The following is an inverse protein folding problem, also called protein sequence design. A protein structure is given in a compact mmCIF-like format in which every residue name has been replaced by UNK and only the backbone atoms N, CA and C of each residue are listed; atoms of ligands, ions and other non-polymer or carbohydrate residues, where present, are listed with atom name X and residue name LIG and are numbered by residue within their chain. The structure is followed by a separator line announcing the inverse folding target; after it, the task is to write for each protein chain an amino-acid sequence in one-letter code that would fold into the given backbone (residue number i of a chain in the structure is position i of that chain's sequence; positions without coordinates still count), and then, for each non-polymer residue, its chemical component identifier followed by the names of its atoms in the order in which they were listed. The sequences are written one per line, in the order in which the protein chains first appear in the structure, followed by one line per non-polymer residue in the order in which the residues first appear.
data_IF_143305233080
#
_entry.id   IF_143305233080
#
_cell.length_a   1.000
_cell.length_b   1.000
_cell.length_c   1.000
_cell.angle_alpha   90.00
_cell.angle_beta   90.00
_cell.angle_gamma   90.00
#
_symmetry.space_group_name_H-M   'P 1'
#
loop_
_entity.id
_entity.type
_entity.pdbx_description
1 polymer ?
#
# COMPACT_ATOMS: atom_id res chain seq x y z
N UNK A 1 18.44 0.06 12.43
CA UNK A 1 16.58 0.00 12.50
C UNK A 1 16.01 -1.11 13.05
N UNK A 2 16.21 -2.36 12.91
CA UNK A 2 15.92 -3.15 13.73
C UNK A 2 15.73 -3.04 15.23
N UNK A 3 17.23 -2.55 15.94
CA UNK A 3 16.80 -2.53 17.59
C UNK A 3 16.14 -1.26 16.93
N UNK A 4 15.72 0.02 17.17
CA UNK A 4 14.62 0.76 17.23
C UNK A 4 13.04 0.66 16.66
N UNK A 5 13.15 -0.70 16.23
CA UNK A 5 12.15 -1.66 15.45
C UNK A 5 11.43 -2.18 16.88
N UNK A 6 12.33 -2.96 17.49
CA UNK A 6 12.12 -3.59 18.38
C UNK A 6 11.77 -2.96 19.93
N UNK A 7 12.74 -1.98 20.37
CA UNK A 7 12.25 -0.96 20.89
C UNK A 7 11.00 -0.29 21.55
N UNK A 8 10.63 0.39 19.62
CA UNK A 8 9.05 0.88 19.89
C UNK A 8 7.94 -0.12 20.03
N UNK A 9 7.80 -1.31 19.70
CA UNK A 9 7.17 -2.89 19.21
C UNK A 9 7.04 -2.63 21.13
N UNK A 10 8.56 -3.02 21.88
CA UNK A 10 8.58 -3.48 23.44
C UNK A 10 7.75 -2.23 24.30
N UNK A 11 7.93 -1.35 23.73
CA UNK A 11 7.49 0.00 24.95
C UNK A 11 6.64 0.87 23.98
N UNK A 12 5.61 0.35 23.33
CA UNK A 12 4.37 1.86 23.24
C UNK A 12 4.14 2.33 23.93
N UNK A 13 4.10 2.32 25.34
CA UNK A 13 3.11 3.59 26.07
C UNK A 13 4.49 4.94 25.80
N UNK A 14 5.85 4.53 25.99
CA UNK A 14 6.33 5.54 25.73
C UNK A 14 6.64 6.47 25.11
N UNK A 15 6.08 6.12 23.22
CA UNK A 15 6.37 6.76 22.11
C UNK A 15 4.65 7.62 22.05
N UNK A 16 3.35 6.91 22.60
CA UNK A 16 2.02 7.35 22.87
C UNK A 16 1.87 8.32 24.09
N UNK A 17 2.95 8.46 24.98
CA UNK A 17 3.12 9.50 26.34
C UNK A 17 3.53 10.45 25.26
N UNK A 18 4.91 10.47 24.27
CA UNK A 18 5.34 11.84 23.95
C UNK A 18 4.21 12.34 22.78
N UNK A 19 3.24 11.58 22.57
CA UNK A 19 2.17 12.02 21.68
C UNK A 19 1.20 12.63 22.30
N UNK A 20 0.93 12.41 23.50
CA UNK A 20 -0.11 13.04 24.36
C UNK A 20 -0.01 14.43 24.41
N UNK A 21 0.57 14.88 24.44
CA UNK A 21 0.37 17.03 24.31
C UNK A 21 -0.49 17.10 23.27
N UNK A 22 -0.29 17.03 21.74
CA UNK A 22 -0.68 16.75 20.71
C UNK A 22 -2.39 15.86 20.74
N UNK A 23 -2.45 15.09 21.53
CA UNK A 23 -3.41 14.47 21.12
C UNK A 23 -4.43 14.98 21.95
N UNK A 24 -3.87 16.07 23.39
CA UNK A 24 -4.55 17.03 24.03
C UNK A 24 -5.00 18.09 23.42
N UNK A 25 -4.24 19.00 22.53
CA UNK A 25 -4.75 19.91 21.65
C UNK A 25 -5.45 19.53 21.06
N UNK A 26 -5.34 18.36 20.00
CA UNK A 26 -6.62 17.80 19.22
C UNK A 26 -7.34 17.59 19.35
N UNK A 27 -7.59 16.66 20.48
CA UNK A 27 -9.05 15.75 20.51
C UNK A 27 -9.62 16.60 22.41
N UNK A 28 -8.86 17.68 22.86
CA UNK A 28 -9.18 17.78 24.42
C UNK A 28 -8.78 17.16 24.94
N UNK A 29 -8.70 15.66 24.90
CA UNK A 29 -8.35 14.50 25.94
C UNK A 29 -7.19 13.93 25.81
N UNK A 30 -6.88 13.46 27.22
CA UNK A 30 -5.33 12.69 27.46
C UNK A 30 -5.49 10.85 27.29
N UNK A 31 -4.10 10.09 27.28
CA UNK A 31 -3.88 8.76 27.44
C UNK A 31 -4.00 8.43 28.83
N UNK A 32 -4.82 9.11 29.44
CA UNK A 32 -4.46 8.85 31.06
C UNK A 32 -5.57 7.60 31.50
N UNK A 33 -4.57 6.53 32.19
CA UNK A 33 -5.33 5.36 32.16
C UNK A 33 -5.38 4.19 30.62
N UNK A 34 -4.96 5.10 29.57
CA UNK A 34 -4.94 4.35 28.80
C UNK A 34 -3.47 3.49 28.03
N UNK A 35 -3.06 4.42 28.31
CA UNK A 35 -1.10 3.72 27.97
C UNK A 35 -0.32 3.87 29.74
N UNK A 36 0.74 3.00 29.23
CA UNK A 36 1.80 2.45 30.21
C UNK A 36 3.28 1.97 29.53
N UNK A 37 3.96 2.34 30.10
CA UNK A 37 5.27 2.17 29.10
C UNK A 37 4.99 0.80 28.50
N UNK A 38 4.43 0.20 29.27
CA UNK A 38 5.09 -1.25 28.70
C UNK A 38 3.27 -2.49 27.97
N UNK A 39 2.31 -1.18 28.19
CA UNK A 39 0.56 -1.98 27.67
C UNK A 39 0.05 -0.94 27.03
N UNK A 40 -1.09 -1.05 26.69
CA UNK A 40 -1.76 -0.27 26.21
C UNK A 40 -3.21 -0.79 26.11
N UNK A 41 -4.15 0.20 26.49
CA UNK A 41 -5.97 0.06 26.16
C UNK A 41 -6.40 0.92 25.15
N UNK A 42 -7.39 0.38 24.53
CA UNK A 42 -8.10 1.25 23.48
C UNK A 42 -9.13 2.13 23.76
N UNK A 43 -9.79 1.76 25.48
CA UNK A 43 -10.89 2.69 26.24
C UNK A 43 -10.31 2.17 27.65
N UNK A 44 -10.65 3.28 28.54
CA UNK A 44 -10.74 3.35 29.51
C UNK A 44 -11.56 2.82 30.24
N UNK A 45 -10.40 1.51 31.00
CA UNK A 45 -11.12 0.44 31.96
C UNK A 45 -11.67 -0.58 30.76
N UNK A 46 -11.12 -0.52 29.69
CA UNK A 46 -11.10 -1.89 28.62
C UNK A 46 -9.68 -2.53 28.50
N UNK A 47 -10.30 -3.88 28.24
CA UNK A 47 -9.17 -4.43 28.28
C UNK A 47 -7.66 -4.26 27.43
N UNK A 48 -6.49 -3.86 27.72
CA UNK A 48 -5.24 -4.12 27.32
C UNK A 48 -4.41 -4.96 27.30
N UNK A 49 -3.85 -4.75 26.45
CA UNK A 49 -2.45 -5.93 26.48
C UNK A 49 -0.67 -5.32 26.49
N UNK A 50 -0.29 -6.05 27.24
CA UNK A 50 0.67 -5.79 27.69
C UNK A 50 1.96 -6.22 26.28
N UNK A 51 2.61 -5.26 25.60
CA UNK A 51 3.32 -5.71 24.46
C UNK A 51 4.45 -6.43 25.31
N UNK A 52 5.16 -6.45 26.01
CA UNK A 52 5.83 -7.26 26.97
C UNK A 52 5.80 -9.08 26.82
N UNK A 53 4.23 -9.01 27.85
CA UNK A 53 3.77 -10.20 27.68
C UNK A 53 3.57 -11.24 26.34
N UNK A 54 3.05 -10.13 25.54
CA UNK A 54 2.84 -10.59 24.03
C UNK A 54 4.17 -10.90 22.93
N UNK A 55 5.37 -10.28 23.45
CA UNK A 55 6.49 -10.70 22.85
C UNK A 55 7.27 -11.94 23.61
N UNK A 56 7.10 -12.36 24.88
CA UNK A 56 7.55 -13.02 25.74
C UNK A 56 6.48 -14.57 25.06
N UNK A 57 5.30 -14.66 25.01
CA UNK A 57 4.58 -15.66 24.43
C UNK A 57 4.88 -15.79 23.06
N UNK A 58 4.88 -15.06 22.51
CA UNK A 58 5.45 -14.88 20.78
C UNK A 58 6.86 -15.58 20.45
N UNK A 59 7.73 -15.22 21.73
CA UNK A 59 9.20 -15.79 21.73
C UNK A 59 9.08 -17.42 22.30
N UNK A 60 8.49 -17.37 23.37
CA UNK A 60 8.37 -18.85 23.77
C UNK A 60 7.52 -19.54 22.41
N UNK A 61 6.72 -19.48 22.26
CA UNK A 61 6.05 -20.27 20.52
C UNK A 61 6.92 -20.12 19.62
N UNK A 62 7.52 -19.57 19.24
CA UNK A 62 8.72 -19.46 18.42
C UNK A 62 9.62 -20.28 18.39
N UNK A 63 9.81 -20.31 19.81
CA UNK A 63 11.44 -21.30 20.35
C UNK A 63 10.66 -22.66 20.20
N UNK A 64 9.51 -22.63 20.64
CA UNK A 64 9.26 -24.43 21.10
C UNK A 64 9.04 -25.28 19.51
N UNK A 65 8.55 -24.14 18.48
CA UNK A 65 8.00 -24.33 16.84
C UNK A 65 9.56 -24.56 16.37
N UNK A 66 10.82 -23.30 16.67
CA UNK A 66 11.89 -24.11 16.04
C UNK A 66 12.51 -25.30 16.77
N UNK A 67 12.00 -25.87 18.15
CA UNK A 67 12.88 -26.89 19.11
C UNK A 67 12.21 -28.25 17.97
N UNK A 68 10.81 -27.93 17.92
CA UNK A 68 9.95 -29.00 17.52
C UNK A 68 10.17 -29.12 15.98
N UNK A 69 10.29 -28.14 15.02
CA UNK A 69 10.57 -28.64 13.63
C UNK A 69 12.24 -29.31 13.90
N UNK A 70 13.44 -28.55 14.50
CA UNK A 70 15.09 -29.19 14.37
C UNK A 70 14.59 -30.50 15.23
N UNK A 71 13.40 -30.83 16.34
CA UNK A 71 13.42 -32.44 16.42
C UNK A 71 12.70 -33.29 15.04
N UNK A 72 12.41 -33.02 13.98
CA UNK A 72 11.47 -33.93 13.04
C UNK A 72 12.55 -33.70 12.36
N UNK A 73 13.46 -32.49 12.00
CA UNK A 73 14.25 -32.17 10.87
C UNK A 73 15.36 -33.83 10.83
N UNK A 74 14.75 -34.13 9.53
CA UNK A 74 15.79 -35.74 9.40
C UNK A 74 17.60 -35.53 9.61
N UNK A 75 18.40 -36.36 10.06
CA UNK A 75 19.84 -36.11 10.06
C UNK A 75 20.33 -36.45 8.82
N UNK A 76 21.58 -35.48 8.36
CA UNK A 76 21.61 -36.25 6.69
C UNK A 76 21.15 -35.29 5.61
N UNK A 77 20.88 -34.00 6.16
CA UNK A 77 20.74 -32.71 5.06
C UNK A 77 22.70 -32.49 4.62
N UNK A 78 22.77 -32.82 3.25
CA UNK A 78 24.26 -32.23 2.95
C UNK A 78 23.85 -31.05 2.19
N UNK A 79 24.49 -29.87 3.11
CA UNK A 79 24.19 -28.32 2.53
C UNK A 79 25.02 -28.19 1.05
N UNK A 80 23.89 -28.57 0.33
CA UNK A 80 24.28 -28.11 -1.20
C UNK A 80 24.55 -26.60 -1.46
N UNK A 81 25.01 -26.53 -2.26
CA UNK A 81 25.05 -24.87 -2.88
C UNK A 81 23.47 -24.62 -3.18
N UNK A 82 23.19 -23.26 -2.57
CA UNK A 82 21.78 -22.72 -2.47
C UNK A 82 20.76 -22.64 -3.99
N UNK A 83 21.62 -22.76 -4.67
CA UNK A 83 21.44 -22.67 -6.23
C UNK A 83 21.97 -23.57 -7.39
N UNK A 84 22.67 -24.44 -6.84
CA UNK A 84 23.25 -26.17 -8.16
C UNK A 84 21.80 -26.52 -8.96
N UNK A 85 21.75 -25.68 -9.55
CA UNK A 85 20.67 -26.07 -10.90
C UNK A 85 19.69 -24.57 -10.68
N UNK A 86 20.20 -23.37 -10.66
CA UNK A 86 19.67 -22.08 -11.33
C UNK A 86 20.42 -20.85 -11.61
N UNK A 87 21.96 -21.59 -11.56
CA UNK A 87 23.25 -20.31 -11.84
C UNK A 87 24.23 -21.39 -13.17
N UNK A 88 24.48 -19.62 -13.72
CA UNK A 88 25.39 -19.80 -15.14
C UNK A 88 26.94 -19.93 -13.94
N UNK A 89 28.02 -20.22 -14.09
CA UNK A 89 28.96 -19.85 -13.96
C UNK A 89 29.16 -18.20 -13.40
N UNK A 90 29.72 -18.03 -12.49
CA UNK A 90 30.08 -16.59 -12.20
C UNK A 90 30.99 -16.23 -13.27
N UNK A 91 30.74 -15.02 -13.49
CA UNK A 91 32.35 -14.21 -14.21
C UNK A 91 33.32 -14.01 -13.54
N UNK A 92 34.02 -13.86 -14.02
CA UNK A 92 35.67 -13.25 -13.31
C UNK A 92 35.49 -12.34 -12.29
N UNK A 93 34.90 -11.70 -13.14
CA UNK A 93 34.08 -9.79 -12.54
C UNK A 93 33.08 -9.72 -11.42
N UNK A 94 32.48 -10.66 -11.97
CA UNK A 94 31.28 -10.84 -10.46
C UNK A 94 30.96 -12.25 -9.62
N UNK A 95 31.67 -12.01 -8.68
CA UNK A 95 31.91 -13.45 -7.93
C UNK A 95 30.77 -13.29 -7.08
N UNK A 96 29.71 -12.46 -7.00
CA UNK A 96 28.48 -13.03 -6.01
C UNK A 96 26.80 -13.53 -7.51
N UNK A 97 27.92 -13.99 -8.92
CA UNK A 97 26.55 -14.63 -9.35
C UNK A 97 25.80 -13.59 -10.32
N UNK A 98 25.60 -14.17 -11.48
CA UNK A 98 24.93 -13.02 -12.34
C UNK A 98 23.58 -12.77 -12.10
N UNK A 99 23.18 -11.38 -12.10
CA UNK A 99 21.86 -11.05 -11.37
C UNK A 99 20.52 -11.77 -12.74
N UNK A 100 21.13 -11.73 -13.67
CA UNK A 100 20.15 -12.50 -14.75
C UNK A 100 19.74 -13.74 -14.60
N UNK A 101 20.24 -14.32 -13.81
CA UNK A 101 19.82 -15.87 -13.40
C UNK A 101 19.21 -15.73 -11.97
N UNK A 102 18.95 -14.75 -11.08
CA UNK A 102 18.17 -14.74 -10.06
C UNK A 102 16.30 -14.42 -10.55
N UNK A 103 15.62 -14.72 -10.21
CA UNK A 103 14.26 -14.05 -10.04
C UNK A 103 13.90 -12.97 -9.85
N UNK A 104 13.38 -12.45 -10.93
CA UNK A 104 13.14 -11.42 -10.78
C UNK A 104 11.69 -10.92 -10.02
N UNK A 105 11.54 -9.58 -10.27
CA UNK A 105 9.78 -9.29 -9.24
C UNK A 105 8.57 -10.35 -9.91
N UNK A 106 9.18 -9.76 -12.05
CA UNK A 106 8.30 -10.57 -12.46
C UNK A 106 7.95 -11.92 -12.29
N UNK A 107 8.74 -12.67 -12.15
CA UNK A 107 8.76 -14.25 -11.57
C UNK A 107 7.63 -14.42 -10.39
N UNK A 108 8.26 -13.31 -9.33
CA UNK A 108 7.43 -13.50 -8.18
C UNK A 108 5.98 -13.34 -8.10
N UNK A 109 5.68 -12.05 -8.79
CA UNK A 109 4.46 -12.09 -9.17
C UNK A 109 3.15 -12.95 -10.01
N UNK A 110 3.77 -13.59 -10.90
CA UNK A 110 3.78 -14.34 -11.75
C UNK A 110 1.86 -15.18 -11.20
N UNK A 111 2.59 -16.12 -10.53
CA UNK A 111 1.51 -16.92 -9.29
C UNK A 111 0.01 -15.87 -9.66
N UNK A 112 0.32 -14.62 -9.08
CA UNK A 112 -0.68 -14.17 -8.43
C UNK A 112 -1.32 -13.17 -9.55
N UNK A 113 -0.68 -12.78 -10.56
CA UNK A 113 -1.42 -12.41 -11.93
C UNK A 113 -1.99 -13.77 -12.77
N UNK A 114 -1.66 -14.88 -12.37
CA UNK A 114 -2.23 -15.65 -13.28
C UNK A 114 -3.74 -16.69 -12.10
N UNK A 115 -3.79 -16.34 -10.99
CA UNK A 115 -4.59 -16.53 -9.82
C UNK A 115 -5.49 -15.51 -10.10
N UNK A 116 -5.10 -14.15 -9.76
CA UNK A 116 -5.94 -13.40 -9.54
C UNK A 116 -5.91 -11.82 -10.49
N UNK A 117 -5.14 -12.21 -11.36
CA UNK A 117 -5.20 -11.47 -12.61
C UNK A 117 -5.96 -11.15 -13.53
N UNK A 118 -6.78 -12.66 -13.64
CA UNK A 118 -7.81 -12.73 -15.11
C UNK A 118 -9.82 -12.21 -14.14
N UNK A 119 -9.30 -11.84 -12.90
CA UNK A 119 -10.17 -12.20 -12.22
C UNK A 119 -10.50 -10.67 -11.74
N UNK A 120 -9.41 -10.10 -11.51
CA UNK A 120 -9.59 -8.69 -10.93
C UNK A 120 -8.55 -7.67 -11.42
N UNK A 121 -8.16 -7.69 -12.26
CA UNK A 121 -7.03 -6.69 -12.63
C UNK A 121 -6.94 -6.96 -14.19
N UNK A 122 -7.55 -7.60 -14.85
CA UNK A 122 -7.43 -8.14 -16.20
C UNK A 122 -6.43 -8.05 -16.97
N UNK A 123 -5.52 -8.89 -16.18
CA UNK A 123 -4.06 -8.74 -16.37
C UNK A 123 -3.66 -10.32 -17.55
N UNK A 124 -3.08 -10.05 -18.60
CA UNK A 124 -2.25 -10.67 -19.47
C UNK A 124 -1.30 -10.60 -19.61
N UNK A 125 -0.95 -12.07 -19.85
CA UNK A 125 0.83 -12.71 -19.76
C UNK A 125 0.64 -13.02 -21.31
N UNK A 126 1.56 -12.63 -22.21
CA UNK A 126 2.44 -13.37 -23.64
C UNK A 126 3.77 -13.28 -23.46
N UNK A 127 4.13 -15.08 -23.37
CA UNK A 127 5.22 -15.55 -23.58
C UNK A 127 5.24 -15.65 -25.17
N UNK A 128 6.32 -15.01 -26.05
CA UNK A 128 7.03 -15.51 -27.14
C UNK A 128 8.16 -16.16 -27.32
N UNK A 129 7.87 -17.30 -27.07
CA UNK A 129 9.39 -18.55 -27.54
C UNK A 129 9.61 -18.32 -29.27
N UNK A 130 11.02 -17.87 -29.33
CA UNK A 130 10.96 -18.20 -30.77
C UNK A 130 11.63 -19.68 -30.84
N UNK A 131 11.36 -20.25 -32.85
CA UNK A 131 11.19 -21.08 -33.42
C UNK A 131 12.58 -21.89 -32.87
N UNK A 132 12.69 -23.57 -32.67
CA UNK A 132 14.06 -23.96 -32.23
C UNK A 132 15.34 -23.63 -33.32
N UNK A 133 16.24 -23.41 -33.04
CA UNK A 133 17.54 -22.72 -33.70
C UNK A 133 17.57 -21.55 -34.42
N UNK A 134 16.18 -20.41 -33.98
CA UNK A 134 16.14 -19.10 -33.66
C UNK A 134 17.08 -18.63 -32.54
N UNK A 135 18.11 -17.44 -32.98
CA UNK A 135 18.85 -16.90 -31.75
C UNK A 135 18.72 -15.96 -30.93
N UNK A 136 17.11 -15.19 -31.88
CA UNK A 136 16.48 -14.14 -30.92
C UNK A 136 16.20 -14.96 -29.16
N UNK A 137 16.07 -13.87 -28.65
CA UNK A 137 15.76 -13.71 -26.79
C UNK A 137 14.03 -13.78 -27.08
N UNK A 138 14.26 -14.84 -26.12
CA UNK A 138 12.34 -14.95 -25.63
C UNK A 138 12.13 -13.93 -25.13
N UNK A 139 10.97 -13.66 -25.45
CA UNK A 139 10.24 -11.81 -25.07
C UNK A 139 9.12 -12.54 -24.30
N UNK A 140 9.04 -11.68 -22.94
CA UNK A 140 7.72 -11.64 -21.93
C UNK A 140 7.26 -9.97 -21.41
N UNK A 141 5.97 -10.00 -22.10
CA UNK A 141 4.93 -9.02 -21.73
C UNK A 141 4.27 -9.45 -20.79
N UNK A 142 3.92 -8.70 -19.73
CA UNK A 142 3.29 -8.35 -18.64
C UNK A 142 2.32 -7.14 -18.81
N UNK A 143 1.21 -7.09 -19.21
CA UNK A 143 0.25 -6.38 -19.04
C UNK A 143 -0.90 -6.14 -18.18
N UNK A 144 -1.39 -5.23 -17.16
CA UNK A 144 -2.29 -5.45 -16.07
C UNK A 144 -3.17 -4.18 -16.09
N UNK A 145 -4.46 -4.08 -16.33
CA UNK A 145 -4.83 -2.86 -16.28
C UNK A 145 -6.14 -2.98 -15.43
N UNK A 146 -6.11 -2.00 -14.35
CA UNK A 146 -7.07 -1.97 -13.12
C UNK A 146 -8.57 -1.67 -13.77
N UNK A 147 -9.60 -2.51 -14.13
CA UNK A 147 -11.02 -2.63 -14.56
C UNK A 147 -11.35 -1.75 -13.32
N UNK A 148 -11.50 -1.86 -12.44
CA UNK A 148 -12.35 -0.90 -11.52
C UNK A 148 -11.98 0.38 -11.09
N UNK A 149 -10.57 1.33 -11.25
CA UNK A 149 -10.35 2.29 -11.72
C UNK A 149 -10.57 2.77 -12.74
N UNK A 150 -10.93 1.70 -14.04
CA UNK A 150 -11.43 2.50 -15.66
C UNK A 150 -12.86 2.85 -15.55
N UNK A 151 -13.18 1.67 -14.43
CA UNK A 151 -14.97 2.10 -14.27
C UNK A 151 -15.35 2.89 -13.48
N UNK A 152 -14.70 3.28 -12.70
CA UNK A 152 -14.71 4.43 -11.73
C UNK A 152 -14.69 5.91 -11.82
N UNK A 153 -13.20 6.19 -12.33
CA UNK A 153 -12.79 6.96 -12.44
C UNK A 153 -12.78 7.68 -14.27
N UNK A 154 -13.28 6.64 -15.08
CA UNK A 154 -13.52 6.92 -16.27
C UNK A 154 -14.53 8.13 -16.56
N UNK A 155 -15.83 7.69 -16.09
CA UNK A 155 -16.56 8.26 -16.52
C UNK A 155 -16.65 9.70 -15.43
N UNK A 156 -16.11 9.58 -14.23
CA UNK A 156 -15.85 11.24 -13.65
C UNK A 156 -14.85 11.56 -14.39
N UNK A 157 -13.95 10.98 -14.80
CA UNK A 157 -12.87 12.11 -16.25
C UNK A 157 -13.88 12.46 -16.97
N UNK A 158 -14.72 11.92 -17.77
CA UNK A 158 -15.70 12.56 -18.69
C UNK A 158 -16.22 13.41 -18.59
N UNK A 159 -17.33 13.36 -16.93
CA UNK A 159 -17.52 14.66 -16.76
C UNK A 159 -17.09 15.58 -16.46
N UNK A 160 -15.71 15.63 -15.95
CA UNK A 160 -14.75 17.03 -15.83
C UNK A 160 -14.68 17.45 -17.01
N UNK A 161 -14.56 16.75 -18.23
CA UNK A 161 -13.96 17.46 -18.93
C UNK A 161 -15.10 18.08 -19.56
N UNK A 162 -16.06 17.65 -19.60
CA UNK A 162 -17.31 18.03 -20.21
C UNK A 162 -17.55 19.27 -19.35
N UNK A 163 -17.50 19.50 -18.15
CA UNK A 163 -17.91 20.73 -17.54
C UNK A 163 -16.67 21.81 -17.41
N UNK A 164 -15.32 21.14 -17.78
CA UNK A 164 -14.72 22.44 -18.53
C UNK A 164 -14.83 22.74 -19.97
N UNK A 165 -15.35 21.90 -20.76
CA UNK A 165 -15.51 22.35 -21.79
C UNK A 165 -16.65 23.49 -22.05
N UNK A 166 -17.68 23.34 -20.51
CA UNK A 166 -18.62 24.02 -20.44
C UNK A 166 -18.11 25.72 -19.75
N UNK A 167 -17.31 25.47 -18.98
CA UNK A 167 -16.75 26.33 -18.40
C UNK A 167 -15.95 27.31 -19.12
N UNK A 168 -15.41 26.76 -19.81
CA UNK A 168 -14.65 27.57 -20.95
C UNK A 168 -15.42 28.40 -21.75
N UNK A 169 -16.82 27.63 -22.05
CA UNK A 169 -17.71 28.31 -23.11
C UNK A 169 -17.75 29.91 -22.36
N UNK A 170 -18.31 29.87 -21.18
CA UNK A 170 -18.79 30.69 -20.46
C UNK A 170 -17.24 32.15 -20.12
N UNK A 171 -16.55 31.75 -20.53
CA UNK A 171 -15.20 32.33 -20.44
C UNK A 171 -15.33 33.32 -21.78
N UNK A 172 -15.78 32.89 -22.57
CA UNK A 172 -15.77 33.70 -24.28
C UNK A 172 -17.43 34.55 -24.50
N UNK A 173 -18.45 34.60 -23.23
CA UNK A 173 -19.26 35.48 -23.60
C UNK A 173 -19.19 36.90 -24.16
N UNK A 174 -20.38 37.13 -24.80
CA UNK A 174 -19.96 38.62 -24.93
C UNK A 174 -20.33 39.94 -23.75
N UNK A 175 -19.53 40.76 -24.03
CA UNK A 175 -19.48 41.96 -22.84
C UNK A 175 -21.13 42.09 -22.30
N UNK A 176 -21.91 41.93 -22.88
CA UNK A 176 -23.78 42.20 -22.46
C UNK A 176 -23.95 40.60 -21.64
N UNK A 177 -23.61 39.42 -21.98
CA UNK A 177 -23.80 38.04 -21.55
C UNK A 177 -23.28 38.12 -20.23
N UNK A 178 -21.61 38.64 -20.28
CA UNK A 178 -20.89 38.55 -18.89
C UNK A 178 -21.19 39.58 -17.60
N UNK A 179 -21.58 40.55 -18.14
CA UNK A 179 -22.43 41.27 -16.90
C UNK A 179 -23.66 41.27 -16.40
N UNK A 180 -24.37 40.46 -17.26
CA UNK A 180 -25.80 39.92 -16.53
C UNK A 180 -26.14 38.60 -16.28
N UNK A 181 -24.97 37.88 -16.47
CA UNK A 181 -24.51 36.58 -15.61
C UNK A 181 -23.76 37.21 -14.16
N UNK A 182 -22.82 38.35 -14.20
CA UNK A 182 -22.41 38.72 -13.06
C UNK A 182 -23.88 39.16 -11.88
N UNK A 183 -24.36 39.91 -12.29
CA UNK A 183 -25.57 40.70 -11.80
C UNK A 183 -26.56 39.44 -11.34
N UNK A 184 -27.00 38.44 -12.60
CA UNK A 184 -27.67 37.65 -11.77
C UNK A 184 -26.82 36.44 -10.73
N UNK A 185 -25.92 36.53 -10.73
CA UNK A 185 -24.90 36.10 -9.38
C UNK A 185 -25.20 36.44 -8.45
N UNK A 186 -24.97 37.75 -8.34
CA UNK A 186 -25.03 39.02 -6.84
C UNK A 186 -26.48 39.25 -6.69
N UNK A 187 -27.61 38.87 -7.25
CA UNK A 187 -28.93 38.97 -6.88
C UNK A 187 -29.14 37.08 -6.29
N UNK A 188 -28.46 36.56 -6.44
CA UNK A 188 -28.83 35.00 -6.29
C UNK A 188 -28.01 34.94 -4.81
N UNK A 189 -26.60 35.32 -4.72
CA UNK A 189 -26.12 35.26 -3.61
C UNK A 189 -26.97 36.09 -2.63
N UNK A 190 -27.77 37.62 -2.84
CA UNK A 190 -28.45 38.19 -1.90
C UNK A 190 -29.85 37.50 -1.44
N UNK A 191 -30.38 36.84 -2.16
CA UNK A 191 -31.84 35.97 -2.42
C UNK A 191 -31.12 35.13 -1.04
N UNK A 192 -30.28 34.09 -1.39
CA UNK A 192 -29.58 33.19 -0.33
C UNK A 192 -29.33 33.84 0.69
N UNK A 193 -28.57 34.57 0.84
CA UNK A 193 -28.49 35.36 2.51
C UNK A 193 -29.51 35.90 2.76
N UNK A 194 -30.57 36.57 2.38
CA UNK A 194 -31.73 36.84 3.06
C UNK A 194 -32.90 35.61 3.01
N UNK A 195 -32.80 34.43 2.83
CA UNK A 195 -33.59 33.04 2.89
C UNK A 195 -32.46 32.61 4.47
N UNK A 196 -31.15 32.79 4.27
CA UNK A 196 -30.67 32.77 5.39
C UNK A 196 -30.65 33.24 6.65
N UNK A 197 -31.09 34.29 6.69
CA UNK A 197 -31.23 35.65 7.62
C UNK A 197 -32.59 35.47 8.09
N UNK A 198 -33.29 34.94 7.09
CA UNK A 198 -35.16 34.88 7.31
C UNK A 198 -35.58 33.81 8.67
N UNK A 199 -35.94 34.44 9.87
CA UNK A 199 -36.26 33.65 11.35
C UNK A 199 -37.15 32.38 11.10
#
# INVERSE_FOLDING_TARGET
MAVLTALLGLFPGLVLLLAEPALRALTGSGLEGRASPLAVSTVIGGRGYSALALALLLGVVALLTFLGVRRWTVPGFRRGPAWNCGFAASPPWLPFGDPATQYSGGSFAQPLRRTLGSSVLAAAERVEMPAPGDTRPASYIAEAEDPAFTWLFGPMRQVREWLAVQAERLQFLTIRRTLALMFTALVLFLSIVAWLQAP
#
